data_IF_786059193548
#
_entry.id   IF_786059193548
#
_cell.length_a   1.000
_cell.length_b   1.000
_cell.length_c   1.000
_cell.angle_alpha   90.00
_cell.angle_beta   90.00
_cell.angle_gamma   90.00
#
_symmetry.space_group_name_H-M   'P 1'
#
loop_
_entity.id
_entity.type
_entity.pdbx_description
1 polymer ?
#
# COMPACT_ATOMS: atom_id res chain seq x y z
N UNK A 1 -2.52 -1.53 -18.63
CA UNK A 1 -4.29 -2.24 -17.75
C UNK A 1 -3.55 -2.70 -16.11
N UNK A 2 -3.20 -2.07 -15.02
CA UNK A 2 -3.06 -2.94 -13.79
C UNK A 2 -4.04 -3.95 -13.77
N UNK A 3 -3.07 -4.95 -12.82
CA UNK A 3 -3.64 -6.55 -12.74
C UNK A 3 -4.32 -6.14 -11.09
N UNK A 4 -5.04 -6.90 -11.07
CA UNK A 4 -6.19 -7.37 -9.65
C UNK A 4 -5.14 -7.93 -8.78
N UNK A 5 -4.04 -7.70 -8.62
CA UNK A 5 -2.95 -7.91 -7.19
C UNK A 5 -2.70 -6.23 -7.36
N UNK A 6 -2.11 -5.39 -8.41
CA UNK A 6 -2.24 -4.05 -7.92
C UNK A 6 -3.66 -3.45 -7.45
N UNK A 7 -4.16 -3.95 -8.32
CA UNK A 7 -5.85 -2.88 -7.47
C UNK A 7 -6.31 -2.94 -6.50
N UNK A 8 -5.91 -4.36 -6.43
CA UNK A 8 -5.77 -4.54 -4.65
C UNK A 8 -5.23 -4.18 -3.60
N UNK A 9 -4.07 -4.06 -4.00
CA UNK A 9 -3.17 -3.78 -3.14
C UNK A 9 -3.15 -2.30 -2.89
N UNK A 10 -3.97 -1.36 -3.95
CA UNK A 10 -3.77 0.09 -4.33
C UNK A 10 -5.15 0.43 -3.19
N UNK A 11 -6.19 -0.18 -3.78
CA UNK A 11 -7.31 -0.19 -2.61
C UNK A 11 -7.27 -0.77 -1.08
N UNK A 12 -6.78 -1.56 -0.79
CA UNK A 12 -6.05 -1.64 0.44
C UNK A 12 -5.31 -0.45 1.17
N UNK A 13 -4.32 -0.11 0.46
CA UNK A 13 -3.52 0.96 0.81
C UNK A 13 -4.71 2.22 0.86
N UNK A 14 -4.98 2.73 -0.19
CA UNK A 14 -6.22 3.60 0.23
C UNK A 14 -7.38 3.98 1.09
N UNK A 15 -7.85 2.50 2.02
CA UNK A 15 -8.72 2.27 2.67
C UNK A 15 -7.52 2.71 4.19
N UNK A 16 -6.67 2.15 4.33
CA UNK A 16 -5.74 2.26 5.47
C UNK A 16 -5.88 4.01 5.05
N UNK A 17 -5.01 4.25 4.43
CA UNK A 17 -5.16 5.66 4.57
C UNK A 17 -6.31 6.90 5.27
N UNK A 18 -7.50 6.60 4.66
CA UNK A 18 -8.56 7.26 5.22
C UNK A 18 -8.90 6.43 6.15
N UNK A 19 -8.97 5.47 6.57
CA UNK A 19 -9.30 4.96 7.93
C UNK A 19 -8.22 5.74 9.17
N UNK A 20 -7.14 6.09 9.26
CA UNK A 20 -6.25 6.75 9.85
C UNK A 20 -6.51 8.32 9.37
N UNK A 21 -6.75 8.64 8.71
CA UNK A 21 -6.80 10.37 8.67
C UNK A 21 -8.49 10.25 9.56
N UNK A 22 -9.86 9.47 9.23
CA UNK A 22 -10.74 9.95 10.05
C UNK A 22 -10.73 9.80 11.21
N UNK A 23 -9.56 8.78 12.18
CA UNK A 23 -9.52 8.32 13.50
C UNK A 23 -8.70 9.96 13.58
N UNK A 24 -7.82 10.31 13.05
CA UNK A 24 -6.82 11.95 13.59
C UNK A 24 -7.47 12.42 13.31
N UNK A 25 -8.72 12.91 12.13
CA UNK A 25 -9.84 14.22 12.33
C UNK A 25 -10.57 14.28 13.67
N UNK A 26 -11.34 12.64 13.94
CA UNK A 26 -11.93 12.77 15.10
C UNK A 26 -11.53 12.81 16.06
N UNK A 27 -10.03 12.96 16.09
CA UNK A 27 -9.52 13.33 17.81
C UNK A 27 -10.07 11.86 18.23
N UNK A 28 -9.46 10.37 18.12
CA UNK A 28 -10.08 9.33 18.25
C UNK A 28 -8.97 8.87 19.90
N UNK A 29 -9.08 7.90 20.24
CA UNK A 29 -8.19 7.09 20.93
C UNK A 29 -6.80 7.15 20.59
N UNK A 30 -5.78 7.01 21.61
CA UNK A 30 -4.38 7.15 20.77
C UNK A 30 -4.44 5.41 20.41
N UNK A 31 -5.42 4.31 21.15
CA UNK A 31 -4.91 3.19 20.84
C UNK A 31 -5.48 3.08 19.18
N UNK A 32 -6.56 3.28 18.97
CA UNK A 32 -7.12 3.36 17.67
C UNK A 32 -6.35 3.89 16.21
N UNK A 33 -5.61 5.15 16.85
CA UNK A 33 -4.95 5.84 16.00
C UNK A 33 -3.70 4.74 15.61
N UNK A 34 -3.05 3.98 16.43
CA UNK A 34 -1.87 3.65 16.62
C UNK A 34 -2.17 2.39 15.78
N UNK A 35 -3.49 1.48 15.81
CA UNK A 35 -4.03 0.51 15.11
C UNK A 35 -4.03 0.86 14.04
N UNK A 36 -4.61 2.49 13.48
CA UNK A 36 -4.47 2.69 12.02
C UNK A 36 -3.49 2.59 11.25
N UNK A 37 -2.41 3.62 12.00
CA UNK A 37 -0.84 3.53 11.72
C UNK A 37 -0.47 2.21 11.79
N UNK A 38 -0.79 1.03 12.24
CA UNK A 38 0.18 -0.15 12.13
C UNK A 38 -0.83 -1.15 10.68
N UNK A 39 -1.75 -0.22 9.93
CA UNK A 39 -2.20 -0.84 8.88
C UNK A 39 -1.93 -0.03 7.89
N UNK A 40 -1.50 1.14 7.94
CA UNK A 40 -1.01 1.79 6.80
C UNK A 40 0.88 1.15 6.78
N UNK A 41 1.40 0.91 8.37
CA UNK A 41 2.45 0.57 7.56
C UNK A 41 2.31 -1.40 7.18
N UNK A 42 1.35 -2.06 7.36
CA UNK A 42 1.31 -3.64 6.29
C UNK A 42 1.08 -3.15 5.02
N UNK A 43 0.17 -1.88 4.59
CA UNK A 43 -0.73 -1.70 3.79
C UNK A 43 1.29 -1.11 2.55
N UNK A 44 2.07 -0.58 3.40
CA UNK A 44 3.33 0.04 3.05
C UNK A 44 3.75 -0.98 2.10
N UNK A 45 4.45 -2.18 2.95
CA UNK A 45 4.80 -3.22 2.86
C UNK A 45 4.41 -4.12 1.35
N UNK A 46 2.94 -4.27 1.61
CA UNK A 46 2.28 -4.90 0.31
C UNK A 46 2.81 -4.06 -1.27
N UNK A 47 2.80 -2.57 -0.53
CA UNK A 47 3.20 -1.57 -2.00
C UNK A 47 4.60 -1.83 -2.33
N UNK A 48 5.27 -1.95 -1.35
CA UNK A 48 6.74 -2.38 -1.64
C UNK A 48 7.01 -3.56 -2.45
N UNK A 49 6.50 -4.30 -2.14
CA UNK A 49 6.67 -5.74 -2.40
C UNK A 49 6.28 -5.35 -3.79
N UNK A 50 4.96 -5.15 -3.81
CA UNK A 50 4.46 -5.00 -5.25
C UNK A 50 5.58 -4.56 -6.61
N UNK A 51 5.71 -3.12 -5.82
CA UNK A 51 6.99 -2.65 -6.80
C UNK A 51 8.07 -3.40 -6.89
N UNK A 52 8.61 -3.67 -5.75
CA UNK A 52 9.92 -4.64 -6.10
C UNK A 52 9.46 -5.94 -7.10
N UNK A 53 8.42 -6.52 -7.29
CA UNK A 53 7.99 -7.65 -8.14
C UNK A 53 8.23 -7.06 -9.16
N UNK A 54 7.68 -6.05 -9.42
CA UNK A 54 7.34 -5.41 -11.22
C UNK A 54 8.78 -4.52 -11.23
N UNK A 55 9.64 -4.60 -10.46
CA UNK A 55 11.17 -4.39 -10.72
C UNK A 55 11.85 -5.38 -11.17
N UNK A 56 11.33 -6.55 -10.67
CA UNK A 56 12.44 -7.92 -11.42
C UNK A 56 11.62 -8.38 -12.07
N UNK A 57 10.11 -8.02 -12.60
CA UNK A 57 9.95 -8.35 -14.31
C UNK A 57 10.50 -7.76 -14.98
N UNK A 58 10.41 -6.91 -14.89
CA UNK A 58 11.23 -5.52 -15.47
C UNK A 58 12.46 -5.97 -16.73
N UNK A 59 13.55 -5.95 -15.20
CA UNK A 59 14.81 -7.02 -15.03
C UNK A 59 14.88 -7.86 -16.28
N UNK A 60 13.90 -8.84 -15.30
CA UNK A 60 14.16 -9.94 -16.27
C UNK A 60 13.66 -10.20 -17.61
N UNK A 61 12.60 -10.01 -17.46
CA UNK A 61 11.45 -10.07 -18.88
C UNK A 61 11.83 -9.14 -20.22
N UNK A 62 12.26 -7.70 -19.93
CA UNK A 62 12.52 -7.25 -20.83
C UNK A 62 13.82 -6.58 -20.95
N UNK A 63 14.48 -6.72 -22.24
CA UNK A 63 15.30 -6.24 -22.25
C UNK A 63 15.31 -4.75 -22.70
N UNK A 64 14.71 -4.06 -23.18
CA UNK A 64 14.48 -2.76 -22.94
C UNK A 64 15.38 -2.07 -22.81
N UNK A 65 15.98 -1.75 -23.20
CA UNK A 65 16.65 -1.01 -23.70
C UNK A 65 16.54 -0.44 -23.61
N UNK A 66 16.60 0.13 -23.16
CA UNK A 66 16.74 1.31 -23.27
C UNK A 66 16.91 1.43 -24.56
#
# INVERSE_FOLDING_TARGET
MPSDETRRVLKMFGVAVTTYEDAVEAGGPADKIKKAEAEIDASLTEVTVLIERLRAKRTSGSPQRP
#
